data_IF_105608267295
#
_entry.id   IF_105608267295
#
_cell.length_a   1.000
_cell.length_b   1.000
_cell.length_c   1.000
_cell.angle_alpha   90.00
_cell.angle_beta   90.00
_cell.angle_gamma   90.00
#
_symmetry.space_group_name_H-M   'P 1'
#
loop_
_entity.id
_entity.type
_entity.pdbx_description
1 polymer ?
#
# COMPACT_ATOMS: atom_id res chain seq x y z
N UNK A 1 2.52 1.27 -1.56
CA UNK A 1 3.27 0.32 -1.37
C UNK A 1 1.97 -0.85 -1.79
N UNK A 2 2.53 -2.06 -2.98
CA UNK A 2 1.29 -2.57 -3.49
C UNK A 2 1.31 -4.16 -2.29
N UNK A 3 0.49 -4.54 -1.85
CA UNK A 3 0.31 -5.93 -1.34
C UNK A 3 -0.48 -7.07 -2.10
N UNK A 4 0.17 -8.04 -2.40
CA UNK A 4 -0.54 -8.95 -3.41
C UNK A 4 -0.82 -10.23 -2.21
N UNK A 5 -2.10 -10.74 -2.39
CA UNK A 5 -2.50 -12.23 -1.71
C UNK A 5 -2.43 -13.16 -2.54
N UNK A 6 -2.31 -14.48 -1.88
CA UNK A 6 -2.32 -15.66 -2.31
C UNK A 6 -2.94 -16.04 -3.75
N UNK A 7 -3.93 -15.31 -3.05
CA UNK A 7 -5.35 -15.43 -4.38
C UNK A 7 -5.24 -14.66 -5.38
N UNK A 8 -4.02 -13.58 -5.67
CA UNK A 8 -3.68 -12.85 -6.51
C UNK A 8 -4.83 -11.78 -6.21
N UNK A 9 -5.18 -11.15 -5.38
CA UNK A 9 -5.99 -10.20 -4.82
C UNK A 9 -4.91 -9.28 -4.85
N UNK A 10 -4.98 -7.80 -5.08
CA UNK A 10 -3.64 -6.57 -5.13
C UNK A 10 -4.68 -5.60 -4.57
N UNK A 11 -4.00 -5.34 -3.54
CA UNK A 11 -4.34 -4.26 -2.59
C UNK A 11 -3.41 -2.78 -2.93
N UNK A 12 -3.47 -2.06 -3.49
CA UNK A 12 -2.58 -0.55 -4.08
C UNK A 12 -2.87 0.16 -2.50
N UNK A 13 -1.98 0.64 -1.90
CA UNK A 13 -1.90 1.37 -0.48
C UNK A 13 -0.81 2.58 -0.45
N UNK A 14 -1.70 3.65 0.20
CA UNK A 14 -0.37 4.61 0.84
C UNK A 14 -0.21 4.41 2.16
N UNK A 15 1.30 4.37 2.32
CA UNK A 15 1.92 3.79 3.56
C UNK A 15 1.94 4.88 4.56
N UNK A 16 1.50 5.40 5.29
CA UNK A 16 1.77 6.64 5.70
C UNK A 16 1.63 6.66 7.92
N UNK A 17 1.32 7.16 8.18
CA UNK A 17 1.72 7.70 9.79
C UNK A 17 0.59 6.86 10.44
N UNK A 18 -0.20 6.43 9.64
CA UNK A 18 -1.46 5.76 10.55
C UNK A 18 -1.39 3.89 10.30
N UNK A 19 -0.51 3.83 9.03
CA UNK A 19 -0.30 2.75 8.70
C UNK A 19 0.03 1.51 9.85
N UNK A 20 0.45 0.16 9.83
CA UNK A 20 0.90 -0.20 11.08
C UNK A 20 1.62 -1.68 10.45
N UNK A 21 2.83 -2.41 10.54
CA UNK A 21 3.46 -3.69 10.50
C UNK A 21 3.50 -3.61 11.66
N UNK A 22 2.73 -5.51 12.64
CA UNK A 22 3.51 -6.14 13.38
C UNK A 22 4.85 -6.25 13.25
N UNK A 23 5.78 -6.24 14.19
CA UNK A 23 6.51 -6.63 14.37
C UNK A 23 7.05 -8.29 15.36
N UNK A 24 5.82 -8.66 15.40
CA UNK A 24 6.14 -9.66 15.70
C UNK A 24 6.19 -11.09 14.62
N UNK A 25 7.57 -11.61 14.75
CA UNK A 25 7.46 -12.45 13.72
C UNK A 25 6.73 -13.49 13.37
N UNK A 26 5.83 -13.79 14.42
CA UNK A 26 4.62 -15.01 14.05
C UNK A 26 3.13 -14.07 13.66
N UNK A 27 2.98 -12.71 13.92
CA UNK A 27 1.87 -12.30 13.42
C UNK A 27 2.86 -10.93 12.37
N UNK A 28 3.24 -11.16 10.85
CA UNK A 28 3.07 -10.24 10.22
C UNK A 28 1.80 -9.48 10.02
N UNK A 29 1.04 -8.86 10.18
CA UNK A 29 -0.25 -8.23 9.73
C UNK A 29 0.01 -7.06 9.27
N UNK A 30 -0.31 -6.81 8.41
CA UNK A 30 -0.19 -4.96 7.71
C UNK A 30 -1.27 -4.42 7.51
N UNK A 31 -1.26 -3.47 8.61
CA UNK A 31 -2.63 -2.25 7.97
C UNK A 31 -2.56 -1.01 7.13
N UNK A 32 -2.99 -1.27 5.93
CA UNK A 32 -2.95 -0.27 5.00
C UNK A 32 -4.26 1.46 5.24
N UNK A 33 -3.03 2.25 5.63
CA UNK A 33 -4.33 3.44 6.17
C UNK A 33 -5.21 3.69 5.14
N UNK A 34 -4.74 3.84 3.27
CA UNK A 34 -5.38 4.04 2.56
C UNK A 34 -5.41 3.36 1.39
N UNK A 35 -6.32 2.85 0.43
CA UNK A 35 -6.38 1.92 -0.55
C UNK A 35 -6.63 2.65 -1.75
N UNK A 36 -6.26 2.54 -3.04
CA UNK A 36 -6.26 2.65 -4.34
C UNK A 36 -6.64 2.25 -5.10
N UNK A 37 -8.02 2.73 -6.39
CA UNK A 37 -8.05 1.15 -7.20
C UNK A 37 -7.89 2.15 -8.27
N UNK A 38 -8.06 1.18 -9.44
CA UNK A 38 -7.28 1.53 -10.79
C UNK A 38 -8.51 1.82 -11.65
N UNK A 39 -8.54 2.48 -12.28
CA UNK A 39 -10.05 3.30 -12.62
C UNK A 39 -9.37 3.04 -14.62
N UNK A 40 -8.77 2.29 -15.10
CA UNK A 40 -7.99 2.02 -16.59
C UNK A 40 -7.64 3.17 -17.11
N UNK A 41 -7.26 4.62 -16.10
CA UNK A 41 -6.56 5.62 -16.77
C UNK A 41 -5.34 6.27 -15.74
N UNK A 42 -5.62 6.06 -14.41
CA UNK A 42 -5.37 6.41 -13.39
C UNK A 42 -5.29 4.99 -12.17
N UNK A 43 -3.50 5.03 -12.17
CA UNK A 43 -3.05 3.64 -11.50
C UNK A 43 -3.38 3.57 -10.10
N UNK A 44 -3.59 5.27 -9.60
CA UNK A 44 -3.62 5.72 -8.45
C UNK A 44 -5.12 6.29 -7.93
N UNK A 45 -6.42 5.88 -8.06
CA UNK A 45 -7.48 6.52 -7.77
C UNK A 45 -7.63 6.44 -6.19
N UNK A 46 -8.12 7.12 -5.37
CA UNK A 46 -8.05 7.31 -3.94
C UNK A 46 -9.13 6.68 -3.64
N UNK A 47 -9.03 5.65 -2.40
CA UNK A 47 -10.75 5.57 -2.32
C UNK A 47 -10.49 6.17 -0.59
N UNK A 48 -12.04 5.66 0.56
CA UNK A 48 -11.87 6.54 2.25
C UNK A 48 -11.78 4.84 2.19
N UNK A 49 -11.18 3.44 2.37
CA UNK A 49 -11.03 2.50 3.00
C UNK A 49 -9.61 2.63 3.31
N UNK A 50 -9.39 1.88 4.40
CA UNK A 50 -7.92 1.00 5.20
C UNK A 50 -8.57 -0.57 4.94
N UNK A 51 -7.31 -1.01 4.89
CA UNK A 51 -7.52 -2.85 5.07
C UNK A 51 -6.66 -2.70 5.99
N UNK A 52 -7.06 -3.87 6.76
CA UNK A 52 -6.28 -4.81 7.62
C UNK A 52 -5.73 -6.00 7.02
N UNK A 53 -5.00 -6.48 7.07
CA UNK A 53 -4.42 -8.02 5.73
C UNK A 53 -3.39 -8.62 7.04
N UNK A 54 -3.85 -10.21 7.05
CA UNK A 54 -3.46 -11.32 8.26
C UNK A 54 -2.02 -11.50 7.43
N UNK A 55 -1.08 -12.02 7.93
CA UNK A 55 -0.06 -12.11 7.44
C UNK A 55 0.10 -13.39 6.42
N UNK A 56 -0.98 -14.22 6.82
CA UNK A 56 -0.91 -15.69 6.29
C UNK A 56 -1.82 -15.48 5.26
N UNK A 57 -2.11 -14.51 4.65
CA UNK A 57 -2.92 -14.10 3.21
C UNK A 57 -1.71 -13.35 2.38
N UNK A 58 -0.76 -13.13 2.93
CA UNK A 58 0.29 -12.08 1.65
C UNK A 58 1.05 -13.06 1.27
N UNK A 59 1.73 -13.09 -0.18
CA UNK A 59 2.29 -13.54 -0.56
C UNK A 59 3.44 -12.57 -1.06
N UNK A 60 3.05 -11.02 -1.47
CA UNK A 60 4.21 -10.34 -1.52
C UNK A 60 4.08 -9.10 -1.00
N UNK A 61 4.62 -8.24 -0.85
CA UNK A 61 4.73 -6.68 -0.82
C UNK A 61 5.68 -6.14 -1.59
N UNK A 62 5.52 -5.36 -2.06
CA UNK A 62 6.67 -4.35 -2.90
C UNK A 62 6.17 -3.15 -2.46
N UNK A 63 7.34 -2.06 -2.77
CA UNK A 63 7.86 -0.47 -2.37
C UNK A 63 7.76 0.21 -3.78
N UNK A 64 7.27 0.48 -4.31
CA UNK A 64 7.11 1.46 -5.11
C UNK A 64 7.48 3.17 -4.65
N UNK A 65 8.75 3.55 -4.89
CA UNK A 65 9.66 4.36 -4.83
C UNK A 65 8.83 5.89 -4.84
N UNK A 66 8.65 7.01 -4.04
CA UNK A 66 7.80 7.84 -4.66
C UNK A 66 9.18 8.64 -5.38
N UNK A 67 8.50 9.60 -6.46
CA UNK A 67 9.23 9.94 -7.73
C UNK A 67 9.54 11.19 -7.24
N UNK A 68 10.44 11.76 -6.27
CA UNK A 68 11.01 13.18 -6.59
C UNK A 68 10.34 14.29 -7.68
N UNK A 69 9.64 14.44 -7.79
CA UNK A 69 8.95 15.75 -8.37
C UNK A 69 9.99 16.59 -8.40
N UNK A 70 10.98 16.53 -9.49
CA UNK A 70 12.32 17.87 -9.49
C UNK A 70 12.15 19.30 -9.96
N UNK A 71 10.48 19.54 -10.01
CA UNK A 71 10.00 20.40 -10.16
C UNK A 71 9.48 21.71 -9.13
N UNK A 72 10.10 21.94 -7.82
CA UNK A 72 9.93 22.78 -7.46
C UNK A 72 11.20 23.67 -7.15
N UNK A 73 11.72 24.42 -8.36
CA UNK A 73 12.82 25.22 -8.01
C UNK A 73 12.58 26.54 -7.18
N UNK A 74 13.27 26.83 -6.34
CA UNK A 74 13.19 27.84 -5.51
C UNK A 74 13.30 29.35 -5.81
N UNK A 75 12.25 30.13 -6.03
CA UNK A 75 12.27 31.70 -6.68
C UNK A 75 12.95 32.32 -5.27
#
# INVERSE_FOLDING_TARGET
MIVTLKNDTIFRGWWGGLSFSSSDVKERDVLIEQVFEEDGKHPWVPTRRSVLIAAGEIRTIEFEPEKEDDDVKPK
#
